data_IF_816425278468
#
_entry.id   IF_816425278468
#
_cell.length_a   1.000
_cell.length_b   1.000
_cell.length_c   1.000
_cell.angle_alpha   90.00
_cell.angle_beta   90.00
_cell.angle_gamma   90.00
#
_symmetry.space_group_name_H-M   'P 1'
#
loop_
_entity.id
_entity.type
_entity.pdbx_description
1 polymer ?
#
# COMPACT_ATOMS: atom_id res chain seq x y z
N UNK A 1 20.27 13.87 -42.42
CA UNK A 1 20.17 14.24 -40.58
C UNK A 1 18.78 15.06 -40.28
N UNK A 2 17.22 14.70 -40.80
CA UNK A 2 16.30 15.64 -40.13
C UNK A 2 15.85 15.56 -39.39
N UNK A 3 15.80 16.58 -38.46
CA UNK A 3 15.32 17.18 -37.39
C UNK A 3 13.59 16.77 -37.19
N UNK A 4 13.26 16.15 -36.33
CA UNK A 4 11.49 15.81 -35.92
C UNK A 4 11.21 16.80 -35.09
N UNK A 5 9.86 17.49 -35.34
CA UNK A 5 9.44 18.87 -35.59
C UNK A 5 8.65 18.50 -33.84
N UNK A 6 8.65 18.89 -32.80
CA UNK A 6 7.96 19.10 -31.42
C UNK A 6 6.36 18.21 -31.46
N UNK A 7 5.82 18.69 -32.57
CA UNK A 7 4.38 18.06 -32.36
C UNK A 7 4.77 16.52 -33.02
N UNK A 8 5.50 16.06 -33.03
CA UNK A 8 5.47 14.24 -32.96
C UNK A 8 5.68 13.66 -31.69
N UNK A 9 6.18 14.60 -30.88
CA UNK A 9 6.57 13.51 -29.42
C UNK A 9 5.49 13.23 -28.84
N UNK A 10 4.17 13.37 -29.17
CA UNK A 10 2.69 13.31 -28.62
C UNK A 10 2.06 12.26 -28.76
N UNK A 11 2.57 10.51 -29.19
CA UNK A 11 2.47 9.68 -29.52
C UNK A 11 2.58 8.48 -28.29
N UNK A 12 3.41 8.79 -27.31
CA UNK A 12 4.21 7.99 -26.47
C UNK A 12 3.50 8.08 -25.06
N UNK A 13 2.77 9.33 -24.49
CA UNK A 13 2.05 9.36 -23.30
C UNK A 13 0.77 9.37 -23.70
N UNK A 14 -0.08 8.54 -23.34
CA UNK A 14 -1.38 8.47 -23.23
C UNK A 14 -1.13 7.99 -21.69
N UNK A 15 -1.20 8.57 -20.68
CA UNK A 15 -1.41 8.57 -19.22
C UNK A 15 -2.89 8.35 -19.53
N UNK A 16 -3.75 7.16 -19.31
CA UNK A 16 -4.76 7.21 -18.90
C UNK A 16 -4.90 7.04 -17.53
N UNK A 17 -5.72 7.81 -16.42
CA UNK A 17 -5.52 8.28 -15.55
C UNK A 17 -6.57 7.22 -14.85
N UNK A 18 -5.77 5.90 -14.64
CA UNK A 18 -6.25 4.75 -13.72
C UNK A 18 -5.93 5.21 -12.70
N UNK A 19 -6.29 5.15 -11.18
CA UNK A 19 -5.97 4.66 -9.99
C UNK A 19 -5.14 3.12 -9.92
N UNK A 20 -4.05 3.56 -10.18
CA UNK A 20 -2.85 2.57 -9.58
C UNK A 20 -2.89 2.07 -8.32
N UNK A 21 -3.78 0.72 -8.26
CA UNK A 21 -3.76 0.59 -6.99
C UNK A 21 -2.64 -0.20 -6.77
N UNK A 22 -1.11 -0.02 -5.60
CA UNK A 22 -0.11 -0.72 -5.20
C UNK A 22 -0.27 -1.92 -4.36
N UNK A 23 0.91 -2.94 -4.69
CA UNK A 23 1.15 -4.23 -3.68
C UNK A 23 2.63 -3.89 -3.68
N UNK A 24 2.62 -4.36 -2.51
CA UNK A 24 4.17 -5.02 -2.17
C UNK A 24 3.93 -6.54 -2.46
N UNK A 25 5.12 -7.10 -3.70
CA UNK A 25 4.79 -7.72 -4.29
C UNK A 25 6.59 -8.26 -4.13
N UNK A 26 7.21 -9.72 -3.31
CA UNK A 26 8.13 -10.02 -3.76
C UNK A 26 8.23 -11.30 -4.41
N UNK A 27 9.04 -11.72 -5.50
CA UNK A 27 8.35 -12.97 -6.41
C UNK A 27 9.66 -14.04 -7.41
N UNK A 28 10.60 -13.16 -7.10
CA UNK A 28 11.98 -13.94 -7.86
C UNK A 28 13.53 -13.05 -7.42
N UNK A 29 14.31 -14.25 -7.38
CA UNK A 29 15.62 -13.12 -7.16
C UNK A 29 16.40 -12.91 -8.21
N UNK A 30 17.36 -12.14 -8.05
CA UNK A 30 18.03 -10.96 -9.36
C UNK A 30 18.53 -11.68 -10.63
N UNK A 31 18.38 -13.12 -10.64
CA UNK A 31 18.61 -13.68 -12.13
C UNK A 31 17.06 -14.15 -12.31
N UNK A 32 15.63 -13.40 -12.04
CA UNK A 32 14.45 -13.77 -11.81
C UNK A 32 14.37 -15.75 -12.04
N UNK A 33 15.26 -16.34 -10.75
CA UNK A 33 14.77 -17.45 -10.33
C UNK A 33 13.94 -17.31 -8.75
N UNK A 34 14.12 -18.13 -8.41
CA UNK A 34 13.77 -18.40 -6.99
C UNK A 34 14.85 -18.79 -5.49
N UNK A 35 15.72 -19.31 -6.37
CA UNK A 35 16.79 -19.76 -5.57
C UNK A 35 18.71 -19.47 -5.86
N UNK A 36 18.87 -19.51 -5.35
CA UNK A 36 20.58 -19.59 -5.47
C UNK A 36 21.23 -18.19 -5.81
N UNK A 37 19.88 -17.18 -5.29
CA UNK A 37 20.56 -15.25 -5.57
C UNK A 37 20.99 -14.99 -4.27
N UNK A 38 21.29 -14.12 -4.29
CA UNK A 38 22.35 -12.66 -3.31
C UNK A 38 21.39 -12.45 -2.35
N UNK A 39 22.05 -12.36 -0.92
CA UNK A 39 21.04 -12.10 0.21
C UNK A 39 21.11 -10.34 0.09
N UNK A 40 19.89 -9.85 0.01
CA UNK A 40 19.39 -8.50 -0.33
C UNK A 40 18.79 -8.74 -1.52
N UNK A 41 18.02 -7.01 -1.78
CA UNK A 41 18.14 -7.09 -3.18
C UNK A 41 18.43 -6.12 -3.98
N UNK A 42 19.18 -6.92 -5.41
CA UNK A 42 20.20 -6.21 -6.10
C UNK A 42 19.72 -5.11 -7.03
N UNK A 43 18.42 -5.53 -7.76
CA UNK A 43 17.82 -4.98 -8.69
C UNK A 43 16.74 -4.27 -8.49
N UNK A 44 16.52 -4.27 -7.41
CA UNK A 44 15.14 -3.21 -7.12
C UNK A 44 14.01 -3.82 -7.05
N UNK A 45 13.46 -4.93 -7.50
CA UNK A 45 12.55 -5.97 -8.09
C UNK A 45 12.80 -7.56 -7.16
N UNK A 46 13.59 -7.68 -6.80
CA UNK A 46 12.84 -8.55 -5.76
C UNK A 46 12.33 -8.64 -4.38
N UNK A 47 11.98 -7.58 -4.01
CA UNK A 47 10.56 -7.03 -3.20
C UNK A 47 10.59 -5.86 -3.66
N UNK A 48 9.24 -5.14 -3.95
CA UNK A 48 8.90 -4.09 -4.46
C UNK A 48 7.99 -3.65 -4.47
N UNK A 49 7.49 -2.47 -4.48
CA UNK A 49 6.10 -1.90 -5.08
C UNK A 49 5.89 -1.53 -6.06
N UNK A 50 4.90 -2.23 -6.63
CA UNK A 50 4.32 -2.60 -7.94
C UNK A 50 2.63 -1.96 -8.48
N UNK A 51 1.81 -1.98 -9.94
CA UNK A 51 0.76 -2.15 -9.74
C UNK A 51 0.15 -3.31 -9.43
N UNK A 52 -0.86 -3.14 -9.09
CA UNK A 52 -2.20 -4.21 -8.68
C UNK A 52 -2.33 -4.96 -10.04
N UNK A 53 -2.08 -6.65 -9.99
CA UNK A 53 -2.46 -7.16 -11.40
C UNK A 53 -3.54 -8.52 -11.08
N UNK A 54 -4.05 -8.83 -12.37
CA UNK A 54 -5.09 -10.15 -11.89
C UNK A 54 -4.52 -11.63 -12.44
N UNK A 55 -4.07 -11.94 -11.40
CA UNK A 55 -3.22 -13.17 -11.10
C UNK A 55 -4.60 -14.18 -10.64
N UNK A 56 -4.42 -15.39 -11.28
CA UNK A 56 -5.60 -16.22 -10.81
C UNK A 56 -5.68 -16.20 -8.74
N UNK A 57 -6.29 -15.30 -8.27
CA UNK A 57 -5.77 -15.06 -6.94
C UNK A 57 -6.92 -16.14 -6.60
N UNK A 58 -7.03 -17.17 -5.48
CA UNK A 58 -7.62 -17.92 -4.76
C UNK A 58 -8.88 -16.91 -3.87
N UNK A 59 -7.83 -16.40 -2.73
CA UNK A 59 -8.82 -15.37 -1.97
C UNK A 59 -8.14 -13.99 -1.40
N UNK A 60 -8.10 -12.91 -0.98
CA UNK A 60 -7.77 -12.09 -0.21
C UNK A 60 -8.19 -12.16 1.45
N UNK A 61 -7.01 -12.46 1.77
CA UNK A 61 -7.12 -12.18 3.00
C UNK A 61 -7.28 -11.06 4.26
N UNK A 62 -8.10 -10.93 4.99
CA UNK A 62 -8.70 -9.88 5.69
C UNK A 62 -8.87 -9.66 6.77
N UNK A 63 -7.83 -8.65 7.61
CA UNK A 63 -8.02 -8.83 9.29
C UNK A 63 -9.24 -7.61 9.54
N UNK A 64 -9.83 -7.98 10.31
CA UNK A 64 -10.93 -7.44 10.72
C UNK A 64 -10.87 -5.99 11.36
N UNK A 65 -9.73 -6.25 11.99
CA UNK A 65 -8.99 -4.67 12.43
C UNK A 65 -8.16 -3.87 11.98
N UNK A 66 -8.56 -2.96 11.62
CA UNK A 66 -7.76 -2.01 10.68
C UNK A 66 -6.58 -1.49 11.17
N UNK A 67 -6.09 -1.57 12.52
CA UNK A 67 -4.55 -1.17 13.00
C UNK A 67 -3.66 -2.45 12.61
N UNK A 68 -4.40 -3.70 12.90
CA UNK A 68 -3.62 -4.96 12.02
C UNK A 68 -3.16 -4.63 10.75
N UNK A 69 -4.47 -3.89 9.88
CA UNK A 69 -4.38 -3.49 8.48
C UNK A 69 -3.54 -3.21 8.26
N UNK A 70 -3.12 -1.92 8.48
CA UNK A 70 -2.36 -0.69 8.16
C UNK A 70 -1.15 -0.93 8.71
N UNK A 71 -0.77 -1.82 9.52
CA UNK A 71 0.75 -1.97 10.23
C UNK A 71 1.30 -3.09 9.31
N UNK A 72 0.52 -4.11 8.77
CA UNK A 72 0.68 -5.12 7.44
C UNK A 72 1.30 -4.29 6.12
N UNK A 73 0.47 -3.34 5.64
CA UNK A 73 0.77 -2.82 4.78
C UNK A 73 2.38 -1.74 5.18
N UNK A 74 1.94 -1.03 6.43
CA UNK A 74 3.40 0.02 6.75
C UNK A 74 4.64 -1.45 6.42
N UNK A 75 4.55 -2.06 7.07
CA UNK A 75 5.46 -3.07 7.20
C UNK A 75 6.07 -3.64 5.80
N UNK A 76 4.96 -3.51 4.80
CA UNK A 76 5.51 -4.74 3.39
C UNK A 76 5.68 -3.03 2.66
N UNK A 77 5.25 -2.30 2.59
CA UNK A 77 5.75 -0.98 2.03
C UNK A 77 7.38 -0.70 2.89
N UNK A 78 8.06 -0.64 3.52
CA UNK A 78 8.78 -0.31 4.34
C UNK A 78 10.30 -1.99 3.71
N UNK A 79 9.78 -2.97 3.88
CA UNK A 79 10.65 -4.23 3.01
C UNK A 79 10.50 -3.65 1.78
N UNK A 80 9.81 -3.48 0.94
CA UNK A 80 9.92 -3.07 -0.09
C UNK A 80 10.54 -2.09 -0.75
N UNK A 81 11.04 -1.22 0.22
CA UNK A 81 11.68 0.01 0.24
C UNK A 81 13.07 -0.63 0.99
N UNK A 82 13.50 -1.45 1.39
CA UNK A 82 15.08 -1.61 1.32
C UNK A 82 15.61 -2.70 1.21
N UNK A 83 16.67 -2.48 0.63
CA UNK A 83 17.62 -3.03 -0.61
C UNK A 83 18.38 -4.23 0.43
N UNK A 84 17.85 -3.95 1.49
CA UNK A 84 18.90 -5.15 2.72
C UNK A 84 17.51 -6.39 2.63
N UNK A 85 16.69 -6.57 1.95
CA UNK A 85 15.84 -7.95 1.86
C UNK A 85 15.76 -7.69 0.55
N UNK A 86 15.88 -9.12 -0.13
CA UNK A 86 16.01 -9.89 -0.96
C UNK A 86 15.04 -11.33 -1.30
N UNK A 87 14.82 -11.61 -2.06
CA UNK A 87 13.95 -12.87 -2.55
C UNK A 87 15.26 -14.33 -2.94
N UNK A 88 15.15 -15.42 -1.61
CA UNK A 88 15.36 -16.23 -2.10
C UNK A 88 14.43 -17.55 -1.22
N UNK A 89 14.00 -18.77 -1.81
CA UNK A 89 13.18 -19.58 -1.34
C UNK A 89 14.82 -20.60 -0.11
N UNK A 90 15.97 -20.85 -0.53
CA UNK A 90 16.85 -21.80 0.06
C UNK A 90 16.96 -21.04 2.13
N UNK A 91 17.11 -19.38 2.20
CA UNK A 91 17.55 -18.67 3.34
C UNK A 91 16.27 -17.72 3.30
N UNK A 92 15.04 -18.56 2.93
CA UNK A 92 13.56 -17.42 2.86
C UNK A 92 13.05 -17.07 4.04
N UNK A 93 13.91 -17.69 5.95
CA UNK A 93 13.62 -17.40 6.91
C UNK A 93 14.12 -16.52 7.70
N UNK A 94 15.91 -15.97 7.14
CA UNK A 94 16.78 -14.96 6.98
C UNK A 94 15.94 -13.54 7.50
N UNK A 95 14.90 -13.28 6.60
CA UNK A 95 14.47 -12.01 6.75
C UNK A 95 13.41 -11.77 8.57
N UNK A 96 12.87 -12.69 8.98
CA UNK A 96 12.15 -13.02 10.35
C UNK A 96 13.12 -12.69 11.43
N UNK A 97 14.64 -13.16 11.09
CA UNK A 97 15.71 -13.53 11.77
C UNK A 97 16.33 -11.81 11.84
N UNK A 98 16.26 -11.18 10.96
CA UNK A 98 16.96 -9.81 11.25
C UNK A 98 15.86 -8.65 11.46
N UNK A 99 14.66 -9.28 11.31
CA UNK A 99 13.11 -8.40 11.60
C UNK A 99 13.18 -8.16 13.41
N UNK A 100 13.32 -9.59 13.36
CA UNK A 100 13.29 -9.52 15.59
C UNK A 100 14.26 -8.67 16.00
N UNK A 101 15.82 -8.46 15.37
CA UNK A 101 17.23 -7.99 16.31
C UNK A 101 16.64 -6.17 16.01
N UNK A 102 16.16 -5.85 15.30
CA UNK A 102 15.70 -4.25 15.06
C UNK A 102 14.12 -4.01 15.39
N UNK A 103 13.59 -4.52 16.26
CA UNK A 103 12.34 -4.82 16.81
C UNK A 103 11.28 -3.96 15.64
N UNK A 104 11.16 -5.24 15.30
CA UNK A 104 10.32 -5.50 14.10
C UNK A 104 9.72 -4.40 12.89
N UNK A 105 10.80 -3.33 13.16
CA UNK A 105 11.28 -2.47 11.54
C UNK A 105 11.67 -2.80 10.42
N UNK A 106 10.95 -3.10 9.72
CA UNK A 106 11.73 -3.06 8.63
C UNK A 106 12.92 -2.46 7.38
N UNK A 107 12.66 -0.91 7.92
CA UNK A 107 13.73 -0.19 7.88
C UNK A 107 14.68 0.32 8.39
N UNK A 108 14.37 -0.51 9.87
CA UNK A 108 16.18 -0.85 10.28
C UNK A 108 16.96 -1.65 10.08
N UNK A 109 16.56 -2.84 9.33
CA UNK A 109 17.30 -3.95 9.06
C UNK A 109 18.97 -3.45 7.83
N UNK A 110 19.71 -3.63 8.29
CA UNK A 110 21.08 -2.70 7.52
C UNK A 110 21.76 -4.30 6.98
N UNK A 111 22.17 -5.39 7.62
CA UNK A 111 21.94 -7.07 7.15
C UNK A 111 21.61 -7.37 5.84
N UNK A 112 22.27 -7.98 4.75
CA UNK A 112 21.22 -8.63 3.90
C UNK A 112 20.37 -9.63 4.36
N UNK A 113 19.67 -9.90 4.37
CA UNK A 113 18.83 -10.97 4.26
C UNK A 113 17.48 -11.40 3.21
N UNK A 114 16.94 -12.45 3.71
CA UNK A 114 16.35 -13.19 2.35
C UNK A 114 14.70 -13.60 3.22
N UNK A 115 14.03 -13.66 1.73
CA UNK A 115 12.63 -14.26 1.98
C UNK A 115 12.09 -15.00 0.86
N UNK A 116 11.01 -15.61 0.82
CA UNK A 116 10.04 -15.88 -0.01
C UNK A 116 8.43 -14.97 0.11
N UNK A 117 7.89 -14.76 -0.80
CA UNK A 117 6.80 -14.25 -1.12
C UNK A 117 5.70 -14.73 0.21
N UNK A 118 5.09 -15.91 0.47
CA UNK A 118 5.00 -16.56 2.01
C UNK A 118 6.27 -16.05 3.22
N UNK A 119 7.11 -16.52 3.14
CA UNK A 119 7.60 -16.40 4.31
C UNK A 119 7.79 -14.68 4.82
N UNK A 120 8.17 -13.71 3.52
CA UNK A 120 7.93 -12.67 3.89
C UNK A 120 6.53 -11.63 4.54
N UNK A 121 5.43 -11.89 3.90
CA UNK A 121 4.27 -11.43 4.16
C UNK A 121 3.62 -12.40 5.77
N UNK A 122 4.21 -13.57 5.74
CA UNK A 122 4.02 -14.10 7.35
C UNK A 122 4.79 -13.41 8.18
N UNK A 123 6.08 -13.38 7.91
CA UNK A 123 6.71 -12.30 9.02
C UNK A 123 6.25 -11.19 9.50
N UNK A 124 5.83 -10.44 8.30
CA UNK A 124 4.93 -9.35 8.62
C UNK A 124 3.95 -9.78 9.39
N UNK A 125 3.30 -10.55 9.12
CA UNK A 125 2.10 -10.31 9.91
C UNK A 125 2.51 -10.90 11.45
N UNK A 126 3.76 -11.60 11.49
CA UNK A 126 3.54 -12.10 13.26
C UNK A 126 4.15 -10.95 13.65
N UNK A 127 5.28 -10.21 13.51
CA UNK A 127 5.87 -8.84 13.30
C UNK A 127 5.11 -7.79 14.08
N UNK A 128 3.86 -7.61 13.69
CA UNK A 128 2.25 -6.86 13.52
C UNK A 128 1.81 -7.71 15.24
N UNK A 129 1.86 -9.13 15.00
CA UNK A 129 1.45 -9.22 16.78
C UNK A 129 2.11 -8.89 17.88
N UNK A 130 3.53 -9.18 17.64
CA UNK A 130 4.66 -8.36 18.52
C UNK A 130 4.05 -6.99 18.70
N UNK A 131 4.17 -6.05 17.54
CA UNK A 131 3.66 -4.43 17.71
C UNK A 131 2.74 -3.94 18.15
N UNK A 132 1.67 -5.18 18.37
CA UNK A 132 0.01 -4.44 18.77
C UNK A 132 0.11 -5.69 20.38
N UNK A 133 0.74 -6.52 20.30
CA UNK A 133 0.67 -7.80 21.70
C UNK A 133 -0.26 -8.27 21.29
N UNK A 134 -0.67 -8.89 20.00
CA UNK A 134 -1.89 -9.87 19.92
C UNK A 134 -1.18 -11.48 19.71
N UNK A 135 -1.54 -11.67 20.40
CA UNK A 135 -0.86 -13.50 20.64
C UNK A 135 -1.26 -14.17 19.50
N UNK A 136 -2.88 -13.96 18.92
CA UNK A 136 -2.90 -15.17 17.95
C UNK A 136 -1.55 -14.76 16.80
N UNK A 137 -1.64 -13.86 16.46
CA UNK A 137 -0.72 -13.29 15.79
C UNK A 137 0.65 -13.56 16.21
N UNK A 138 1.20 -13.54 16.61
CA UNK A 138 2.56 -13.72 17.14
C UNK A 138 2.73 -15.34 16.53
N UNK A 139 1.71 -16.23 17.08
CA UNK A 139 1.94 -17.48 17.07
C UNK A 139 1.74 -17.91 15.77
N UNK A 140 1.53 -17.68 14.74
CA UNK A 140 1.58 -17.53 13.23
C UNK A 140 3.03 -18.34 13.08
N UNK A 141 3.22 -19.48 12.57
CA UNK A 141 4.58 -20.04 11.67
C UNK A 141 4.78 -18.80 10.80
N UNK A 142 5.71 -18.82 10.07
CA UNK A 142 6.51 -18.88 8.87
C UNK A 142 6.40 -19.87 8.08
N UNK A 143 5.41 -19.72 6.79
CA UNK A 143 4.92 -20.98 6.60
C UNK A 143 4.98 -21.06 4.84
N UNK A 144 4.14 -21.82 3.89
CA UNK A 144 4.12 -21.62 2.98
C UNK A 144 2.81 -21.12 2.05
N UNK A 145 2.48 -20.68 0.70
CA UNK A 145 1.41 -20.45 0.36
C UNK A 145 0.01 -21.26 0.84
N UNK A 146 0.58 -22.76 0.72
CA UNK A 146 -0.33 -23.82 0.73
C UNK A 146 -1.30 -23.59 2.30
N UNK A 147 -0.34 -22.95 3.12
CA UNK A 147 -1.17 -23.46 4.64
C UNK A 147 -1.49 -21.48 5.31
N UNK A 148 -0.92 -21.01 4.35
CA UNK A 148 -1.41 -19.45 4.88
C UNK A 148 -2.75 -19.04 4.56
N UNK A 149 -3.70 -19.69 4.37
CA UNK A 149 -5.49 -19.57 4.28
C UNK A 149 -5.67 -19.96 5.67
N UNK A 150 -5.57 -21.39 5.81
CA UNK A 150 -5.82 -21.92 7.40
C UNK A 150 -5.13 -20.95 8.54
N UNK A 151 -3.98 -20.98 8.30
CA UNK A 151 -3.32 -20.51 9.63
C UNK A 151 -3.61 -18.98 9.35
N UNK A 152 -4.06 -18.19 8.95
CA UNK A 152 -4.67 -17.04 9.12
C UNK A 152 -5.43 -16.99 9.12
N UNK A 153 -6.50 -17.96 8.55
CA UNK A 153 -8.67 -18.00 8.94
C UNK A 153 -7.87 -18.19 10.96
N UNK A 154 -7.31 -18.95 11.04
CA UNK A 154 -7.23 -19.40 12.42
C UNK A 154 -6.83 -18.77 13.44
N UNK A 155 -6.25 -17.68 12.82
CA UNK A 155 -5.02 -16.09 13.58
C UNK A 155 -6.84 -15.27 13.80
N UNK A 156 -7.69 -15.46 13.10
CA UNK A 156 -8.58 -14.32 13.13
C UNK A 156 -9.42 -13.79 12.00
N UNK A 157 -8.21 -14.19 10.46
CA UNK A 157 -8.58 -13.30 9.86
C UNK A 157 -9.84 -14.03 8.74
N UNK A 158 -10.35 -13.01 8.34
CA UNK A 158 -11.34 -13.22 7.07
C UNK A 158 -11.36 -13.73 5.93
N UNK A 159 -11.39 -15.12 5.03
CA UNK A 159 -11.24 -15.21 3.83
C UNK A 159 -12.39 -14.89 2.94
N UNK A 160 -12.02 -13.95 2.08
CA UNK A 160 -12.96 -13.23 0.56
C UNK A 160 -12.47 -14.32 -0.23
N UNK A 161 -13.87 -14.44 -1.09
CA UNK A 161 -13.37 -15.14 -2.58
C UNK A 161 -14.41 -14.99 -3.54
N UNK A 162 -15.30 -14.03 -3.07
CA UNK A 162 -16.06 -13.51 -4.20
C UNK A 162 -14.84 -12.45 -4.82
N UNK A 163 -15.83 -12.76 -6.26
CA UNK A 163 -14.92 -12.33 -8.04
C UNK A 163 -14.57 -10.84 -7.65
N UNK A 164 -15.36 -9.96 -6.70
CA UNK A 164 -15.14 -8.61 -6.75
C UNK A 164 -13.82 -8.33 -5.70
N UNK A 165 -13.50 -9.14 -5.03
CA UNK A 165 -12.17 -8.92 -4.39
C UNK A 165 -10.72 -9.74 -5.04
N UNK A 166 -10.99 -10.31 -6.08
CA UNK A 166 -10.28 -11.29 -6.77
C UNK A 166 -9.75 -10.61 -8.34
N UNK A 167 -10.53 -9.90 -8.67
CA UNK A 167 -10.37 -9.61 -10.39
C UNK A 167 -10.23 -7.80 -10.44
N UNK A 168 -10.20 -6.95 -9.43
CA UNK A 168 -9.84 -5.82 -8.93
C UNK A 168 -9.56 -5.48 -8.00
N UNK A 169 -8.48 -4.10 -7.93
CA UNK A 169 -7.95 -3.56 -6.82
C UNK A 169 -9.58 -3.11 -5.29
N UNK A 170 -10.56 -2.78 -6.74
CA UNK A 170 -11.36 -1.98 -6.31
C UNK A 170 -12.21 -1.76 -4.44
N UNK A 171 -12.16 -3.23 -4.03
CA UNK A 171 -12.72 -3.55 -3.17
C UNK A 171 -11.76 -4.16 -1.84
N UNK A 172 -10.74 -4.08 -2.47
CA UNK A 172 -9.71 -4.54 -1.60
C UNK A 172 -9.07 -3.11 -0.60
N UNK A 173 -8.27 -3.84 0.93
CA UNK A 173 -8.35 -2.70 2.01
C UNK A 173 -6.53 -2.38 2.33
N UNK A 174 -6.52 -1.86 2.34
CA UNK A 174 -4.66 -1.38 2.70
C UNK A 174 -4.84 -2.55 3.28
N UNK A 175 -3.89 -3.33 3.40
CA UNK A 175 -3.20 -4.56 4.34
C UNK A 175 -4.11 -5.78 3.99
N UNK A 176 -4.84 -6.15 3.13
CA UNK A 176 -5.37 -6.85 2.53
C UNK A 176 -4.20 -7.79 1.96
N UNK A 177 -4.33 -9.42 2.48
CA UNK A 177 -3.23 -10.37 1.71
C UNK A 177 -3.78 -11.13 0.46
N UNK A 178 -3.08 -10.79 -0.73
CA UNK A 178 -3.39 -11.30 -1.95
C UNK A 178 -2.36 -13.01 -1.90
N UNK A 179 -3.62 -13.98 -2.18
CA UNK A 179 -3.38 -15.19 -2.24
C UNK A 179 -3.67 -16.38 -3.03
N UNK A 180 -2.55 -16.50 -3.83
CA UNK A 180 -2.82 -18.03 -4.77
C UNK A 180 -1.78 -19.04 -3.83
N UNK A 181 -3.13 -20.07 -3.87
CA UNK A 181 -2.16 -21.22 -2.35
C UNK A 181 -1.31 -21.83 -3.07
N UNK A 182 -1.31 -21.77 -4.56
CA UNK A 182 -0.19 -23.03 -4.98
C UNK A 182 1.08 -22.10 -5.53
N UNK A 183 1.41 -21.05 -5.26
CA UNK A 183 2.04 -20.35 -6.34
C UNK A 183 2.68 -18.49 -5.57
N UNK A 184 1.75 -18.05 -5.16
CA UNK A 184 2.19 -16.59 -4.73
C UNK A 184 1.26 -15.87 -3.88
N UNK A 185 1.89 -15.19 -3.18
CA UNK A 185 1.08 -13.76 -1.98
C UNK A 185 1.82 -12.22 -2.14
N UNK A 186 0.89 -11.97 -2.29
CA UNK A 186 1.28 -10.22 -1.97
C UNK A 186 0.75 -9.28 -1.31
N UNK A 187 1.30 -8.26 -0.50
CA UNK A 187 -0.06 -7.37 0.37
C UNK A 187 0.03 -6.43 -0.51
N UNK A 188 -1.55 -6.14 -0.38
CA UNK A 188 -2.12 -5.02 -0.85
C UNK A 188 -1.97 -3.94 0.08
N UNK A 189 -1.41 -3.01 -0.48
CA UNK A 189 -0.98 -1.25 0.19
C UNK A 189 -1.83 -0.73 0.28
N UNK A 190 -2.49 0.05 -0.82
CA UNK A 190 -3.79 0.90 -0.92
C UNK A 190 -5.09 0.59 -0.57
N UNK A 191 -6.38 1.70 -0.56
CA UNK A 191 -7.40 1.14 -0.47
C UNK A 191 -7.93 1.41 -1.82
N UNK A 192 -8.74 0.11 -2.12
CA UNK A 192 -9.73 0.11 -3.54
C UNK A 192 -10.54 0.87 -3.35
N UNK A 193 -10.99 2.04 -4.69
CA UNK A 193 -12.02 2.40 -4.59
C UNK A 193 -13.56 2.80 -3.92
N UNK A 194 -13.67 1.47 -3.88
CA UNK A 194 -15.15 0.82 -2.91
C UNK A 194 -14.92 0.02 -1.81
N UNK A 195 -13.10 0.55 -0.87
CA UNK A 195 -13.01 0.21 0.35
C UNK A 195 -13.56 0.33 1.36
N UNK A 196 -14.60 1.59 1.73
CA UNK A 196 -15.26 1.86 2.40
C UNK A 196 -16.72 1.96 2.88
N UNK A 197 -17.46 1.14 1.48
CA UNK A 197 -18.66 0.52 1.80
C UNK A 197 -18.68 -0.36 2.62
N UNK A 198 -19.45 -0.07 3.76
CA UNK A 198 -19.94 -0.84 5.05
C UNK A 198 -21.34 -1.70 3.77
N UNK A 199 -21.48 -2.84 3.78
CA UNK A 199 -22.58 -3.64 3.26
C UNK A 199 -24.11 -2.81 4.28
N UNK A 200 -24.57 -2.29 4.02
CA UNK A 200 -26.28 -2.39 4.47
C UNK A 200 -27.09 -1.74 3.76
N UNK A 201 -27.82 -3.13 3.19
CA UNK A 201 -29.32 -2.80 2.46
C UNK A 201 -29.84 -1.67 2.76
N UNK A 202 -30.71 -0.65 2.27
CA UNK A 202 -32.26 -0.30 2.14
C UNK A 202 -32.28 0.92 1.18
N UNK A 203 -33.25 0.74 0.58
CA UNK A 203 -33.68 1.39 -0.53
C UNK A 203 -33.71 3.21 -0.17
N UNK A 204 -33.29 4.30 -1.26
CA UNK A 204 -33.60 5.93 -1.17
C UNK A 204 -33.03 5.86 -2.29
N UNK A 205 -34.16 6.63 -3.41
CA UNK A 205 -34.03 7.10 -4.66
C UNK A 205 -33.78 8.78 -5.15
N UNK A 206 -32.58 8.60 -5.74
CA UNK A 206 -32.68 9.57 -6.99
C UNK A 206 -32.04 11.01 -6.38
N UNK A 207 -30.12 10.62 -6.64
CA UNK A 207 -29.36 12.27 -6.60
C UNK A 207 -28.11 11.63 -7.81
N UNK A 208 -28.04 12.46 -9.01
CA UNK A 208 -27.35 12.26 -9.97
C UNK A 208 -25.86 12.93 -9.46
N UNK A 209 -25.03 11.28 -9.20
CA UNK A 209 -23.69 11.11 -9.20
C UNK A 209 -22.84 11.17 -10.20
N UNK A 210 -22.57 12.60 -10.08
CA UNK A 210 -21.48 12.96 -11.06
C UNK A 210 -20.36 12.33 -10.78
N UNK A 211 -19.58 11.40 -11.27
CA UNK A 211 -18.50 10.78 -11.03
C UNK A 211 -17.47 10.96 -12.21
N UNK A 212 -16.76 12.20 -11.07
CA UNK A 212 -15.02 12.79 -11.43
C UNK A 212 -13.88 11.94 -10.25
N UNK A 213 -13.84 11.21 -10.52
CA UNK A 213 -13.09 10.00 -9.30
C UNK A 213 -11.09 10.01 -9.31
N UNK A 214 -10.59 10.41 -8.62
CA UNK A 214 -9.79 9.74 -8.19
C UNK A 214 -8.75 10.29 -7.28
N UNK A 215 -9.63 11.38 -6.50
CA UNK A 215 -9.21 11.46 -4.82
C UNK A 215 -10.78 12.27 -3.76
N UNK A 216 -10.70 11.43 -2.51
CA UNK A 216 -11.93 11.90 -2.33
C UNK A 216 -11.63 13.45 -1.45
N UNK A 217 -13.19 13.86 -1.55
CA UNK A 217 -13.03 15.14 -0.77
C UNK A 217 -13.16 14.82 0.85
N UNK A 218 -11.65 15.96 1.57
CA UNK A 218 -11.74 15.60 2.64
C UNK A 218 -11.84 16.63 3.43
N UNK A 219 -12.61 17.17 4.72
CA UNK A 219 -12.61 17.87 5.52
C UNK A 219 -12.62 17.58 6.74
N UNK A 220 -12.56 18.48 7.78
CA UNK A 220 -12.73 18.40 9.19
C UNK A 220 -13.21 17.63 9.87
N UNK A 221 -13.13 16.48 10.71
CA UNK A 221 -13.94 15.47 11.68
C UNK A 221 -13.78 13.99 10.54
N UNK A 222 -13.19 13.78 9.30
CA UNK A 222 -12.53 13.07 8.59
C UNK A 222 -10.94 12.17 9.15
N UNK A 223 -11.12 10.81 9.14
CA UNK A 223 -10.20 10.22 9.52
C UNK A 223 -10.14 9.24 8.14
N UNK A 224 -8.35 8.85 8.15
CA UNK A 224 -8.05 7.75 7.56
C UNK A 224 -7.18 7.89 6.54
N UNK A 225 -6.79 6.63 5.76
CA UNK A 225 -5.54 6.77 4.98
C UNK A 225 -5.41 8.19 3.93
N UNK A 226 -6.78 9.10 3.27
CA UNK A 226 -6.65 9.56 2.91
C UNK A 226 -6.03 10.99 3.34
N UNK A 227 -6.50 11.24 4.61
CA UNK A 227 -6.23 12.45 5.47
C UNK A 227 -4.56 12.12 5.79
N UNK A 228 -4.33 10.77 5.83
CA UNK A 228 -2.89 10.50 6.44
C UNK A 228 -1.85 11.40 5.09
N UNK A 229 -2.38 10.59 3.94
CA UNK A 229 -1.37 11.30 2.52
C UNK A 229 -1.59 12.63 2.55
N UNK A 230 -2.50 13.35 2.91
CA UNK A 230 -2.55 14.67 2.52
C UNK A 230 -2.07 15.60 3.52
N UNK A 231 -1.82 14.95 4.90
CA UNK A 231 -0.74 15.15 5.88
C UNK A 231 0.59 15.30 5.35
N UNK A 232 0.89 13.95 4.57
CA UNK A 232 1.90 13.96 3.98
C UNK A 232 2.65 15.17 3.04
N UNK A 233 1.26 15.05 2.05
CA UNK A 233 1.51 16.31 1.62
C UNK A 233 1.74 17.76 1.86
N UNK A 234 1.23 17.71 3.27
CA UNK A 234 1.49 19.66 3.82
C UNK A 234 2.66 19.44 4.38
N UNK A 235 3.61 17.85 5.08
CA UNK A 235 4.92 18.13 5.08
C UNK A 235 6.05 18.21 4.47
N UNK A 236 5.55 17.80 3.26
CA UNK A 236 6.49 17.48 2.14
C UNK A 236 6.50 19.16 1.64
N UNK A 237 5.22 20.17 1.53
CA UNK A 237 4.81 21.40 1.08
C UNK A 237 5.71 22.25 2.40
N UNK A 238 6.01 22.00 3.05
CA UNK A 238 7.07 22.62 4.33
C UNK A 238 6.42 23.21 5.80
N UNK A 239 5.03 22.67 5.86
CA UNK A 239 3.91 22.81 6.86
C UNK A 239 4.39 21.74 8.02
N UNK A 240 4.21 22.22 9.31
CA UNK A 240 4.56 21.59 10.11
C UNK A 240 3.10 20.50 11.13
N UNK A 241 3.04 19.55 10.39
CA UNK A 241 1.72 19.32 10.49
C UNK A 241 1.61 17.92 11.02
N UNK A 242 0.61 17.31 12.03
CA UNK A 242 0.77 16.19 12.89
C UNK A 242 0.33 14.91 11.32
N UNK A 243 1.06 13.65 11.29
CA UNK A 243 0.72 12.89 10.39
C UNK A 243 0.03 11.38 11.09
N UNK A 244 -1.36 12.35 11.52
CA UNK A 244 -2.32 10.78 12.50
C UNK A 244 -3.33 10.23 11.71
N UNK A 245 -3.42 10.65 10.65
CA UNK A 245 -5.10 9.94 10.05
C UNK A 245 -6.23 10.97 10.08
N UNK A 246 -5.80 11.97 11.30
CA UNK A 246 -7.23 12.69 11.47
C UNK A 246 -7.51 14.31 11.25
N UNK A 247 -8.12 14.66 10.32
CA UNK A 247 -8.60 16.00 9.69
C UNK A 247 -8.60 16.95 10.86
N UNK A 248 -7.80 17.29 11.73
CA UNK A 248 -8.34 18.36 12.94
C UNK A 248 -7.72 19.37 12.65
N UNK A 249 -8.22 20.17 13.49
CA UNK A 249 -7.97 21.80 13.46
C UNK A 249 -6.68 22.41 12.70
N UNK A 250 -5.24 21.71 12.81
CA UNK A 250 -4.22 21.59 12.59
C UNK A 250 -4.44 20.99 11.09
N UNK A 251 -4.78 20.41 10.74
CA UNK A 251 -4.64 19.83 9.43
C UNK A 251 -5.67 20.79 8.55
N UNK A 252 -6.61 21.52 9.09
CA UNK A 252 -7.39 22.42 8.71
C UNK A 252 -6.62 23.50 8.06
N UNK A 253 -6.18 23.84 9.09
CA UNK A 253 -5.36 25.56 9.25
C UNK A 253 -4.39 25.16 7.64
N UNK A 254 -3.32 24.08 7.74
CA UNK A 254 -2.46 23.98 6.90
C UNK A 254 -3.11 23.84 5.13
N UNK A 255 -3.98 23.05 5.71
CA UNK A 255 -4.60 23.03 4.19
C UNK A 255 -5.33 24.48 3.70
N UNK A 256 -5.65 25.09 4.16
CA UNK A 256 -6.29 26.41 3.96
C UNK A 256 -4.79 27.28 3.99
N UNK A 257 -3.63 27.41 4.04
CA UNK A 257 -2.54 28.00 4.32
C UNK A 257 -1.86 27.36 2.12
N UNK A 258 -2.02 26.21 2.21
CA UNK A 258 -1.40 25.40 0.79
C UNK A 258 -2.73 25.86 -0.23
N UNK A 259 -4.01 25.99 0.11
CA UNK A 259 -4.66 26.51 -1.08
C UNK A 259 -4.58 27.84 -1.29
N UNK A 260 -4.57 28.68 -0.65
CA UNK A 260 -4.25 29.78 -0.29
C UNK A 260 -3.26 30.39 -1.41
N UNK A 261 -1.77 29.31 -0.72
CA UNK A 261 -0.51 29.90 -1.41
C UNK A 261 -0.56 29.45 -2.87
N UNK A 262 -1.44 28.50 -3.59
CA UNK A 262 -1.69 27.93 -4.91
C UNK A 262 -3.03 28.82 -5.58
N UNK A 263 -3.35 29.58 -5.02
CA UNK A 263 -4.41 30.09 -5.60
C UNK A 263 -5.61 29.52 -5.67
N UNK A 264 -5.56 28.64 -4.77
CA UNK A 264 -7.67 27.79 -4.87
C UNK A 264 -8.60 28.75 -4.02
N UNK A 265 -9.32 29.14 -4.60
CA UNK A 265 -10.46 29.75 -3.58
C UNK A 265 -11.67 29.18 -3.78
N UNK A 266 -12.12 27.88 -4.56
CA UNK A 266 -13.78 27.63 -4.90
C UNK A 266 -13.96 26.84 -3.69
N UNK A 267 -13.30 26.43 -3.45
CA UNK A 267 -13.50 25.49 -1.94
C UNK A 267 -13.00 25.39 -0.62
N UNK A 268 -13.16 26.32 -0.02
CA UNK A 268 -12.30 26.61 1.32
C UNK A 268 -12.20 25.73 2.49
N UNK A 269 -11.46 25.27 3.04
CA UNK A 269 -11.30 24.51 4.40
C UNK A 269 -11.82 23.02 3.99
N UNK A 270 -11.72 22.33 2.37
CA UNK A 270 -11.63 21.07 2.12
C UNK A 270 -11.00 20.85 1.28
N UNK A 271 -10.21 19.51 1.50
CA UNK A 271 -9.03 19.20 -0.09
C UNK A 271 -9.78 18.80 -1.10
N UNK A 272 -10.56 19.35 -1.63
CA UNK A 272 -11.33 18.99 -3.48
C UNK A 272 -10.22 18.69 -4.42
N UNK A 273 -10.48 18.44 -5.69
CA UNK A 273 -9.38 17.68 -6.81
C UNK A 273 -8.38 18.73 -6.77
N UNK A 274 -8.87 19.92 -6.85
CA UNK A 274 -7.95 21.41 -7.25
C UNK A 274 -6.55 21.13 -6.26
N UNK A 275 -7.39 21.08 -4.59
CA UNK A 275 -6.08 21.25 -3.63
C UNK A 275 -5.18 19.52 -3.86
N UNK A 276 -5.68 18.49 -4.06
CA UNK A 276 -5.02 17.34 -4.59
C UNK A 276 -4.40 17.31 -5.50
N UNK A 277 -4.48 17.58 -7.01
CA UNK A 277 -3.55 17.95 -7.99
C UNK A 277 -2.32 18.63 -7.26
N UNK A 278 -2.81 20.35 -6.73
CA UNK A 278 -1.68 21.16 -6.42
C UNK A 278 -0.72 20.37 -5.07
N UNK A 279 -1.05 19.46 -4.48
CA UNK A 279 -0.36 18.48 -3.27
C UNK A 279 0.68 17.72 -4.01
N UNK A 280 -0.12 16.94 -5.18
CA UNK A 280 0.64 15.87 -5.87
C UNK A 280 1.85 16.52 -6.76
N UNK A 281 1.63 17.66 -7.12
CA UNK A 281 2.66 18.29 -8.14
C UNK A 281 4.02 18.85 -6.75
N UNK A 282 3.69 18.81 -5.58
CA UNK A 282 4.26 19.36 -4.87
C UNK A 282 5.55 18.27 -4.73
N UNK A 283 4.57 16.66 -4.44
CA UNK A 283 5.66 15.68 -4.13
C UNK A 283 6.50 15.29 -5.54
N UNK A 284 6.00 15.57 -6.94
CA UNK A 284 7.21 15.37 -8.10
C UNK A 284 8.07 16.13 -8.07
N UNK A 285 7.96 17.58 -7.84
CA UNK A 285 9.08 18.51 -8.53
C UNK A 285 9.81 18.63 -7.13
N UNK A 286 9.56 17.54 -5.80
CA UNK A 286 11.11 17.44 -4.97
C UNK A 286 11.79 16.05 -5.49
N UNK A 287 11.16 15.25 -6.07
CA UNK A 287 11.95 14.13 -6.82
C UNK A 287 13.74 14.41 -7.56
N UNK A 288 13.30 15.83 -8.27
CA UNK A 288 14.43 16.12 -9.20
C UNK A 288 15.31 16.56 -8.60
N UNK A 289 16.10 15.96 -7.46
CA UNK A 289 17.60 15.93 -7.16
C UNK A 289 18.50 15.37 -6.65
#
# INVERSE_FOLDING_TARGET
MKMIEPGEIRALFVWKGENMSLISNSGHDENGGYRGGKAGDQIGTEWYLRSWYDRPWNCVIRHPNSKVRELIAELAVKAAKNDKIGYDQDERVTYWSQLQKVGYDPSKITVPCEEDCSAGVMANVKAVGYLLGIEALKNVPITSTWYMRDTLKNAGFEILTASKYLKSPDYLKRGDILLNDAKHTATNVEDGKYAGELTGTSSGTGGKITVNASMPILKKGMTGSAVRVWQQILCAAGYNTAVDSSFGDDTEEKTEKLEKAKGITKDPNQVGPAAWKAGLEILTAKKTF
#
